data_IF_279677499896
#
_entry.id   IF_279677499896
#
_cell.length_a   1.000
_cell.length_b   1.000
_cell.length_c   1.000
_cell.angle_alpha   90.00
_cell.angle_beta   90.00
_cell.angle_gamma   90.00
#
_symmetry.space_group_name_H-M   'P 1'
#
loop_
_entity.id
_entity.type
_entity.pdbx_description
1 polymer ?
#
# COMPACT_ATOMS: atom_id res chain seq x y z
N UNK A 1 21.97 -38.41 -9.80
CA UNK A 1 21.33 -39.24 -9.09
C UNK A 1 20.64 -38.97 -7.60
N UNK A 2 20.11 -39.59 -7.31
CA UNK A 2 18.92 -39.37 -6.46
C UNK A 2 19.22 -38.74 -4.95
N UNK A 3 19.23 -37.31 -5.18
CA UNK A 3 19.49 -36.64 -3.46
C UNK A 3 18.93 -37.35 -2.63
N UNK A 4 20.44 -37.12 -1.30
CA UNK A 4 19.39 -37.73 -0.08
C UNK A 4 19.82 -36.23 0.87
N UNK A 5 19.05 -35.56 1.70
CA UNK A 5 19.48 -34.62 2.94
C UNK A 5 18.39 -36.03 4.14
N UNK A 6 19.73 -36.44 5.28
CA UNK A 6 19.74 -37.27 6.46
C UNK A 6 20.33 -36.03 7.75
N UNK A 7 19.56 -36.04 8.47
CA UNK A 7 19.56 -35.13 9.50
C UNK A 7 20.85 -35.92 10.91
N UNK A 8 21.85 -34.90 11.05
CA UNK A 8 23.45 -35.23 11.77
C UNK A 8 22.29 -35.75 13.26
N UNK A 9 23.71 -36.62 13.69
CA UNK A 9 22.79 -37.50 15.15
C UNK A 9 23.45 -36.52 16.15
N UNK A 10 24.52 -35.08 15.73
CA UNK A 10 25.14 -33.97 16.78
C UNK A 10 23.87 -32.82 16.64
N UNK A 11 23.36 -32.78 15.43
CA UNK A 11 21.90 -31.86 15.55
C UNK A 11 21.28 -31.43 16.69
N UNK A 12 20.12 -30.53 16.45
CA UNK A 12 19.25 -29.79 17.22
C UNK A 12 19.95 -29.18 18.31
N UNK A 13 20.10 -28.48 17.64
CA UNK A 13 21.42 -27.15 18.99
C UNK A 13 20.33 -26.21 19.05
N UNK A 14 20.01 -25.70 20.40
CA UNK A 14 18.61 -25.00 20.83
C UNK A 14 19.06 -24.21 21.82
N UNK A 15 18.48 -22.95 21.60
CA UNK A 15 18.65 -22.01 23.23
C UNK A 15 17.03 -21.54 23.20
N UNK A 16 16.50 -21.47 24.37
CA UNK A 16 15.29 -20.98 24.98
C UNK A 16 15.60 -19.85 25.84
N UNK A 17 15.15 -18.56 25.53
CA UNK A 17 14.57 -17.18 26.57
C UNK A 17 14.30 -15.93 25.89
N UNK A 18 14.72 -15.74 25.67
CA UNK A 18 14.37 -13.68 25.07
C UNK A 18 15.06 -13.54 23.64
N UNK A 19 15.46 -14.59 22.96
CA UNK A 19 16.27 -15.35 22.28
C UNK A 19 16.30 -16.12 21.46
N UNK A 20 15.30 -16.59 21.27
CA UNK A 20 15.03 -18.45 21.45
C UNK A 20 16.00 -18.49 19.70
N UNK A 21 16.05 -19.91 19.36
CA UNK A 21 16.99 -20.26 18.66
C UNK A 21 16.88 -22.02 18.21
N UNK A 22 16.72 -22.39 17.53
CA UNK A 22 16.68 -23.92 17.00
C UNK A 22 17.69 -24.26 15.92
N UNK A 23 19.11 -24.82 15.84
CA UNK A 23 19.59 -25.16 14.51
C UNK A 23 19.79 -26.56 14.27
N UNK A 24 19.52 -27.28 13.27
CA UNK A 24 19.23 -28.21 12.45
C UNK A 24 20.43 -28.34 11.65
N UNK A 25 21.18 -29.53 11.88
CA UNK A 25 22.40 -29.90 10.87
C UNK A 25 21.99 -30.81 9.90
N UNK A 26 22.19 -30.90 8.56
CA UNK A 26 22.28 -32.27 7.59
C UNK A 26 22.87 -32.27 6.73
N UNK A 27 23.20 -33.78 6.36
CA UNK A 27 24.23 -33.76 5.11
C UNK A 27 23.35 -34.22 4.09
N UNK A 28 23.58 -33.20 3.39
CA UNK A 28 23.37 -33.77 1.90
C UNK A 28 24.21 -34.38 0.82
N UNK A 29 23.82 -35.12 0.15
CA UNK A 29 24.89 -35.56 -1.05
C UNK A 29 24.37 -36.04 -1.70
N UNK A 30 24.72 -36.57 -3.66
CA UNK A 30 23.99 -36.61 -4.96
C UNK A 30 24.21 -35.48 -5.38
N UNK A 31 24.79 -33.93 -5.20
CA UNK A 31 25.18 -33.31 -6.24
C UNK A 31 25.82 -32.30 -6.20
N UNK A 32 26.42 -32.13 -7.41
CA UNK A 32 28.12 -30.87 -7.03
C UNK A 32 27.05 -29.46 -7.24
N UNK A 33 25.76 -29.52 -7.55
CA UNK A 33 25.41 -28.33 -8.16
C UNK A 33 24.94 -27.33 -7.22
N UNK A 34 25.31 -26.38 -6.41
CA UNK A 34 25.18 -25.28 -4.84
C UNK A 34 23.67 -25.20 -5.42
N UNK A 35 22.91 -24.77 -6.43
CA UNK A 35 21.35 -24.18 -6.81
C UNK A 35 20.84 -25.49 -6.20
N UNK A 36 20.99 -26.70 -6.90
CA UNK A 36 19.93 -27.63 -6.61
C UNK A 36 20.38 -28.18 -4.99
N UNK A 37 20.83 -28.05 -4.66
CA UNK A 37 21.72 -28.45 -3.39
C UNK A 37 20.77 -27.44 -2.39
N UNK A 38 20.95 -26.21 -2.42
CA UNK A 38 19.25 -25.27 -1.59
C UNK A 38 18.35 -25.20 -1.53
N UNK A 39 18.00 -25.54 -3.20
CA UNK A 39 16.57 -25.81 -3.69
C UNK A 39 16.05 -26.95 -2.83
N UNK A 40 16.59 -28.08 -3.19
CA UNK A 40 16.24 -29.42 -2.58
C UNK A 40 16.47 -29.15 -0.47
N UNK A 41 17.02 -28.64 0.11
CA UNK A 41 16.70 -28.32 1.20
C UNK A 41 16.35 -27.69 1.57
N UNK A 42 15.44 -26.65 0.96
CA UNK A 42 14.52 -25.84 0.96
C UNK A 42 12.76 -26.31 1.14
N UNK A 43 13.12 -26.88 -0.04
CA UNK A 43 11.59 -27.77 -0.05
C UNK A 43 11.76 -29.08 1.13
N UNK A 44 13.06 -29.59 1.61
CA UNK A 44 12.72 -31.11 2.72
C UNK A 44 12.59 -30.36 3.90
N UNK A 45 12.66 -29.11 4.26
CA UNK A 45 13.31 -28.37 5.14
C UNK A 45 11.53 -27.38 5.46
N UNK A 46 11.40 -27.54 6.96
CA UNK A 46 9.60 -27.16 6.99
C UNK A 46 10.07 -25.43 7.18
N UNK A 47 9.28 -24.29 6.83
CA UNK A 47 9.38 -22.71 6.55
C UNK A 47 9.43 -22.15 8.17
N UNK A 48 8.51 -23.56 9.37
CA UNK A 48 8.80 -23.09 10.74
C UNK A 48 8.82 -24.36 11.31
N UNK A 49 9.16 -24.04 12.56
CA UNK A 49 9.56 -25.30 13.70
C UNK A 49 9.15 -24.68 14.91
N UNK A 50 8.35 -25.51 15.97
CA UNK A 50 8.55 -25.12 17.42
C UNK A 50 8.33 -23.85 17.21
N UNK A 51 7.25 -22.75 16.79
CA UNK A 51 6.69 -21.52 17.29
C UNK A 51 8.18 -20.70 16.22
N UNK A 52 9.22 -20.96 15.91
CA UNK A 52 10.26 -20.14 15.26
C UNK A 52 10.33 -20.35 14.01
N UNK A 53 10.57 -19.07 12.94
CA UNK A 53 10.45 -19.07 11.88
C UNK A 53 11.85 -19.34 11.28
N UNK A 54 12.01 -20.54 9.78
CA UNK A 54 13.16 -20.41 9.38
C UNK A 54 14.25 -19.23 9.19
N UNK A 55 14.99 -19.05 9.53
CA UNK A 55 15.87 -17.85 9.56
C UNK A 55 17.22 -17.97 8.45
N UNK A 56 17.65 -18.91 8.60
CA UNK A 56 19.10 -19.47 7.15
C UNK A 56 18.95 -20.54 6.84
N UNK A 57 19.78 -21.01 5.79
CA UNK A 57 20.24 -21.75 5.13
C UNK A 57 21.55 -21.83 4.45
N UNK A 58 22.82 -22.78 5.38
CA UNK A 58 23.94 -22.32 5.04
C UNK A 58 24.35 -23.74 4.38
N UNK A 59 24.98 -23.54 3.54
CA UNK A 59 25.82 -25.08 2.99
C UNK A 59 26.88 -24.68 2.94
N UNK A 60 27.42 -25.45 3.41
CA UNK A 60 29.44 -25.93 3.45
C UNK A 60 29.80 -27.27 2.40
N UNK A 61 30.29 -27.00 1.40
CA UNK A 61 30.85 -28.13 0.39
C UNK A 61 31.82 -29.18 1.65
N UNK A 62 31.33 -30.41 1.59
CA UNK A 62 32.27 -31.14 2.08
C UNK A 62 33.38 -31.93 1.01
N UNK A 63 32.74 -32.04 -0.36
CA UNK A 63 33.20 -32.24 -1.61
C UNK A 63 32.56 -32.12 -2.59
N UNK A 64 33.34 -31.70 -3.66
CA UNK A 64 32.18 -31.37 -5.17
C UNK A 64 33.45 -31.64 -5.92
N UNK A 65 32.31 -32.39 -7.12
CA UNK A 65 32.72 -33.32 -8.00
C UNK A 65 32.01 -32.98 -9.09
N UNK A 66 32.40 -32.41 -10.09
CA UNK A 66 31.55 -31.67 -11.07
C UNK A 66 31.68 -32.17 -12.39
N UNK A 67 32.71 -33.03 -12.27
CA UNK A 67 32.86 -34.07 -13.64
C UNK A 67 32.07 -35.40 -13.35
N UNK A 68 31.94 -35.60 -12.11
CA UNK A 68 30.50 -36.37 -11.78
C UNK A 68 29.19 -36.36 -11.27
N UNK A 69 28.96 -34.90 -11.48
CA UNK A 69 27.86 -34.28 -11.09
C UNK A 69 27.89 -34.66 -9.69
N UNK A 70 28.43 -34.88 -8.55
CA UNK A 70 27.93 -35.21 -7.50
C UNK A 70 28.73 -34.81 -6.39
N UNK A 71 28.20 -34.86 -5.09
CA UNK A 71 28.86 -33.99 -4.18
C UNK A 71 28.34 -34.02 -2.83
N UNK A 72 28.47 -33.81 -1.58
CA UNK A 72 28.67 -34.01 -0.57
C UNK A 72 28.82 -32.20 0.47
N UNK A 73 27.65 -32.11 1.04
CA UNK A 73 26.97 -30.65 1.58
C UNK A 73 27.06 -31.08 3.18
N UNK A 74 27.92 -29.90 4.29
CA UNK A 74 27.11 -29.92 5.43
C UNK A 74 26.02 -28.70 5.47
N UNK A 75 24.82 -28.70 5.73
CA UNK A 75 24.08 -28.27 5.69
C UNK A 75 23.73 -27.50 7.07
N UNK A 76 23.63 -26.41 7.38
CA UNK A 76 23.29 -25.75 8.69
C UNK A 76 21.65 -25.04 8.57
N UNK A 77 20.68 -25.42 9.16
CA UNK A 77 19.38 -24.77 9.01
C UNK A 77 18.39 -23.85 10.73
N UNK A 78 18.80 -22.76 10.65
CA UNK A 78 18.68 -22.10 11.75
C UNK A 78 17.47 -21.71 11.56
N UNK A 79 16.71 -21.73 12.58
CA UNK A 79 15.31 -21.44 13.33
C UNK A 79 15.75 -20.63 14.15
N UNK A 80 15.24 -18.99 13.82
CA UNK A 80 14.82 -18.58 15.23
C UNK A 80 13.46 -17.54 15.65
N UNK A 81 13.38 -16.67 16.66
CA UNK A 81 12.10 -16.01 16.52
C UNK A 81 12.35 -15.18 14.78
N UNK A 82 11.32 -15.10 14.61
CA UNK A 82 10.60 -14.97 13.38
C UNK A 82 11.36 -12.73 13.87
N UNK A 83 12.19 -12.39 13.17
CA UNK A 83 12.46 -10.94 12.81
C UNK A 83 10.95 -10.97 12.50
N UNK A 84 9.24 -10.95 12.87
CA UNK A 84 8.20 -10.57 12.27
C UNK A 84 8.75 -9.88 11.48
N UNK A 85 8.57 -10.13 10.11
CA UNK A 85 7.91 -8.39 9.37
C UNK A 85 7.18 -7.77 10.12
N UNK A 86 7.60 -7.08 11.20
CA UNK A 86 7.47 -5.98 12.58
C UNK A 86 6.77 -5.18 11.25
N UNK A 87 5.65 -5.06 10.48
CA UNK A 87 5.49 -3.63 9.54
C UNK A 87 5.21 -2.75 10.94
N UNK A 88 5.62 -1.37 11.39
CA UNK A 88 5.36 -0.57 11.74
C UNK A 88 3.87 0.40 10.96
N UNK A 89 2.69 -0.04 11.81
CA UNK A 89 1.89 0.78 10.73
C UNK A 89 1.25 2.42 11.83
N UNK A 90 0.93 3.56 10.98
CA UNK A 90 0.95 4.53 11.57
C UNK A 90 -0.16 5.11 10.74
N UNK A 91 -0.83 6.30 11.27
CA UNK A 91 -2.25 6.88 10.88
C UNK A 91 -2.44 7.96 11.14
N UNK A 92 -3.23 9.05 10.85
CA UNK A 92 -3.62 10.14 11.00
C UNK A 92 -4.81 10.89 10.30
N UNK A 93 -5.96 10.99 10.70
CA UNK A 93 -7.33 10.96 9.73
C UNK A 93 -7.72 12.32 10.35
N UNK A 94 -6.19 12.93 10.00
CA UNK A 94 -6.75 14.90 10.08
C UNK A 94 -7.12 14.77 8.27
N UNK A 95 -8.16 16.13 8.49
CA UNK A 95 -8.66 15.97 7.25
C UNK A 95 -7.90 17.06 6.59
N UNK A 96 -8.09 16.56 5.02
CA UNK A 96 -7.70 17.79 4.07
C UNK A 96 -8.81 18.55 4.23
N UNK A 97 -8.11 19.74 3.19
CA UNK A 97 -8.96 21.16 2.98
C UNK A 97 -9.26 21.00 1.75
N UNK A 98 -10.68 21.26 1.55
CA UNK A 98 -11.13 21.18 0.14
C UNK A 98 -11.88 22.63 0.30
N UNK A 99 -11.40 23.67 -1.04
CA UNK A 99 -12.94 24.61 -1.61
C UNK A 99 -13.29 23.89 -2.10
N UNK A 100 -14.78 24.11 -1.87
CA UNK A 100 -15.93 23.98 -2.12
C UNK A 100 -16.98 25.21 -2.39
N UNK A 101 -17.89 24.94 -3.64
CA UNK A 101 -18.19 26.45 -4.17
C UNK A 101 -20.26 25.53 -4.20
N UNK A 102 -19.72 24.88 -3.68
CA UNK A 102 -21.56 23.96 -3.33
C UNK A 102 -22.07 23.42 -1.96
N UNK A 103 -23.44 24.09 -1.24
CA UNK A 103 -23.36 23.37 0.15
C UNK A 103 -24.28 22.45 -0.37
N UNK A 104 -24.06 21.22 1.05
CA UNK A 104 -25.05 20.11 0.83
C UNK A 104 -26.33 20.34 1.22
N UNK A 105 -26.63 21.34 1.58
CA UNK A 105 -27.88 21.98 1.99
C UNK A 105 -27.93 23.33 2.49
N UNK A 106 -28.80 23.98 1.89
CA UNK A 106 -29.12 25.45 2.25
C UNK A 106 -30.02 25.23 3.88
N UNK A 107 -29.51 25.55 4.92
CA UNK A 107 -30.33 25.00 6.26
C UNK A 107 -31.19 26.29 6.67
N UNK A 108 -31.41 27.19 6.56
CA UNK A 108 -32.50 28.53 6.10
C UNK A 108 -31.70 29.65 5.01
N UNK A 109 -33.03 30.47 4.92
CA UNK A 109 -32.51 31.79 4.33
C UNK A 109 -33.46 33.06 5.44
N UNK A 110 -32.35 33.92 5.29
CA UNK A 110 -32.70 35.02 6.14
C UNK A 110 -32.48 36.72 5.43
N UNK A 111 -33.69 37.03 5.09
CA UNK A 111 -34.79 37.03 5.26
C UNK A 111 -35.48 35.93 4.46
N UNK A 112 -36.76 35.15 5.00
CA UNK A 112 -36.88 33.95 4.12
C UNK A 112 -37.17 33.92 2.95
N UNK A 113 -37.55 34.61 2.33
CA UNK A 113 -38.10 35.28 1.29
C UNK A 113 -36.21 35.31 0.14
N UNK A 114 -35.28 35.44 0.86
CA UNK A 114 -34.02 36.08 -0.04
C UNK A 114 -33.82 34.98 -1.04
N UNK A 115 -33.27 35.43 -1.97
CA UNK A 115 -33.01 34.95 -3.26
C UNK A 115 -32.31 33.34 -3.37
N UNK A 116 -32.68 32.04 -3.80
CA UNK A 116 -32.62 31.34 -3.98
C UNK A 116 -31.28 30.99 -4.85
N UNK A 117 -30.20 30.96 -4.38
CA UNK A 117 -28.90 30.15 -5.24
C UNK A 117 -28.47 29.22 -5.54
N UNK A 118 -29.62 27.92 -5.12
CA UNK A 118 -29.77 26.79 -5.56
C UNK A 118 -28.37 25.93 -4.46
N UNK A 119 -27.85 26.51 -3.26
CA UNK A 119 -27.17 26.35 -2.53
C UNK A 119 -25.39 26.52 -2.59
N UNK A 120 -25.11 27.46 -4.03
CA UNK A 120 -24.00 28.15 -4.28
C UNK A 120 -23.42 28.73 -3.12
N UNK A 121 -22.26 28.75 -2.54
CA UNK A 121 -21.82 29.21 -1.45
C UNK A 121 -20.94 30.79 -2.27
N UNK A 122 -21.20 31.81 -1.68
CA UNK A 122 -20.47 33.32 -1.39
C UNK A 122 -20.58 33.23 -2.79
N UNK A 123 -21.94 33.59 -3.20
CA UNK A 123 -22.10 33.89 -4.43
C UNK A 123 -22.13 35.25 -4.31
N UNK A 124 -21.37 36.21 -5.43
CA UNK A 124 -21.50 38.33 -5.59
C UNK A 124 -21.99 37.94 -6.90
N UNK A 125 -22.12 39.48 -7.01
CA UNK A 125 -22.84 39.70 -8.83
C UNK A 125 -22.03 39.16 -9.69
N UNK A 126 -20.73 39.21 -9.95
CA UNK A 126 -20.29 38.23 -10.95
C UNK A 126 -19.83 37.04 -10.90
N UNK A 127 -19.80 36.40 -9.53
CA UNK A 127 -18.91 34.57 -9.50
C UNK A 127 -19.75 34.29 -8.03
N UNK A 128 -18.88 33.08 -7.74
CA UNK A 128 -19.52 32.27 -6.94
C UNK A 128 -18.42 32.22 -6.35
N UNK A 129 -17.54 32.53 -5.23
CA UNK A 129 -16.65 32.30 -4.25
C UNK A 129 -16.10 31.14 -3.52
N UNK A 130 -16.88 30.21 -2.92
CA UNK A 130 -17.19 29.54 -2.09
C UNK A 130 -16.26 29.24 -1.05
N UNK A 131 -16.47 28.39 -0.25
CA UNK A 131 -15.56 28.23 1.01
C UNK A 131 -15.01 26.80 0.75
N UNK A 132 -13.20 27.24 2.01
CA UNK A 132 -12.32 25.65 2.41
C UNK A 132 -13.34 25.03 3.57
N UNK A 133 -13.58 23.73 3.33
CA UNK A 133 -13.59 22.76 4.48
C UNK A 133 -12.80 22.27 4.80
N UNK A 134 -12.38 21.31 6.09
CA UNK A 134 -11.84 20.12 6.54
C UNK A 134 -12.86 19.04 5.73
N UNK A 135 -11.96 18.13 4.82
CA UNK A 135 -12.80 16.95 4.51
C UNK A 135 -11.83 15.83 5.35
N UNK A 136 -12.88 14.82 5.33
CA UNK A 136 -12.30 13.48 5.56
C UNK A 136 -10.97 13.06 4.71
N UNK A 137 -9.51 13.05 5.06
CA UNK A 137 -8.70 12.34 4.33
C UNK A 137 -8.14 11.82 5.19
N UNK A 138 -7.84 9.96 5.30
CA UNK A 138 -7.16 9.10 6.15
C UNK A 138 -5.67 8.94 5.57
N UNK A 139 -5.02 9.94 6.24
CA UNK A 139 -3.23 9.70 6.16
C UNK A 139 -2.68 8.64 7.19
N UNK A 140 -2.28 7.18 6.14
CA UNK A 140 -1.40 6.23 6.93
C UNK A 140 -0.61 5.81 6.09
N UNK A 141 0.96 5.53 6.94
CA UNK A 141 1.71 5.21 6.61
C UNK A 141 2.28 3.64 7.22
N UNK A 142 2.83 2.82 6.43
CA UNK A 142 3.38 1.38 6.47
C UNK A 142 4.61 1.20 6.42
N UNK A 143 5.38 0.59 7.63
CA UNK A 143 7.16 0.59 7.45
C UNK A 143 6.78 -1.00 7.51
N UNK A 144 8.10 -1.35 6.55
CA UNK A 144 8.35 -2.91 6.48
C UNK A 144 9.88 -3.08 5.91
N UNK A 145 10.01 -3.89 6.62
CA UNK A 145 12.01 -4.45 6.39
C UNK A 145 11.49 -5.57 5.00
N UNK A 146 12.48 -5.04 4.64
CA UNK A 146 12.75 -5.92 3.42
C UNK A 146 14.47 -6.21 2.73
N UNK A 147 14.12 -7.72 2.35
CA UNK A 147 15.59 -8.44 2.17
C UNK A 147 16.15 -7.34 0.87
N UNK A 148 17.45 -6.75 0.82
CA UNK A 148 18.07 -6.20 -0.07
C UNK A 148 18.09 -7.09 -1.33
N UNK A 149 17.76 -8.02 -2.00
CA UNK A 149 17.40 -8.77 -3.27
C UNK A 149 16.30 -8.68 -3.45
N UNK A 150 14.94 -8.12 -2.46
CA UNK A 150 13.66 -7.88 -3.06
C UNK A 150 13.39 -6.10 -3.66
N UNK A 151 14.46 -5.85 -2.52
CA UNK A 151 14.96 -4.23 -3.59
C UNK A 151 15.74 -4.04 -4.61
N UNK A 152 15.09 -4.31 -5.69
CA UNK A 152 15.99 -4.30 -7.16
C UNK A 152 15.52 -3.02 -7.36
N UNK A 153 16.57 -2.51 -8.90
CA UNK A 153 16.20 -1.08 -9.34
C UNK A 153 15.05 -1.35 -10.05
N UNK A 154 14.81 -2.62 -10.48
CA UNK A 154 13.04 -2.65 -11.19
C UNK A 154 11.79 -2.03 -9.71
N UNK A 155 11.87 -2.80 -8.89
CA UNK A 155 11.05 -2.55 -7.89
C UNK A 155 10.87 -0.90 -7.65
N UNK A 156 11.95 -0.37 -7.51
CA UNK A 156 12.43 1.63 -7.12
C UNK A 156 11.44 1.83 -8.25
N UNK A 157 11.65 1.65 -9.70
CA UNK A 157 11.06 2.05 -10.73
C UNK A 157 9.69 1.56 -10.45
N UNK A 158 9.08 0.57 -10.13
CA UNK A 158 7.52 0.30 -9.83
C UNK A 158 7.06 1.51 -8.87
N UNK A 159 7.85 1.51 -7.44
CA UNK A 159 7.45 2.10 -6.43
C UNK A 159 7.27 4.18 -7.01
N UNK A 160 8.24 4.90 -8.22
CA UNK A 160 8.06 5.74 -9.13
C UNK A 160 7.38 6.29 -9.33
N UNK A 161 6.73 5.28 -10.40
CA UNK A 161 5.59 4.79 -11.54
C UNK A 161 4.15 4.74 -10.34
N UNK A 162 4.44 4.30 -9.32
CA UNK A 162 2.62 4.44 -8.99
C UNK A 162 2.51 5.45 -8.21
N UNK A 163 3.90 6.48 -7.65
CA UNK A 163 3.45 7.68 -6.99
C UNK A 163 2.56 8.37 -7.37
N UNK A 164 1.60 9.23 -6.94
CA UNK A 164 0.45 9.92 -7.16
C UNK A 164 -0.21 8.91 -8.05
N UNK A 165 -0.24 7.90 -7.75
CA UNK A 165 -1.64 7.15 -8.56
C UNK A 165 -2.71 6.66 -7.68
N UNK A 166 -3.87 6.52 -8.48
CA UNK A 166 -4.84 5.72 -7.29
C UNK A 166 -5.44 4.05 -7.31
N UNK A 167 -5.33 3.73 -6.58
CA UNK A 167 -5.64 2.30 -6.55
C UNK A 167 -6.47 1.85 -7.76
N UNK A 168 -6.49 0.86 -8.47
CA UNK A 168 -7.57 0.38 -9.77
C UNK A 168 -8.20 -0.66 -8.90
N UNK A 169 -8.24 -1.23 -7.78
CA UNK A 169 -8.73 -2.21 -7.02
C UNK A 169 -9.30 -2.07 -5.21
N UNK A 170 -9.40 -3.05 -4.56
CA UNK A 170 -9.86 -2.35 -3.32
C UNK A 170 -8.28 -2.92 -2.84
N UNK A 171 -7.78 -1.89 -1.98
CA UNK A 171 -6.30 -1.88 -1.19
C UNK A 171 -6.41 -1.21 0.59
N UNK A 172 -6.08 -2.01 1.35
CA UNK A 172 -6.04 -1.72 3.27
C UNK A 172 -7.26 -1.05 3.19
N UNK A 173 -8.55 -2.00 3.12
CA UNK A 173 -9.81 -1.85 3.58
C UNK A 173 -10.59 -0.55 3.11
N UNK A 174 -9.38 0.28 1.82
CA UNK A 174 -10.44 1.12 0.64
C UNK A 174 -11.09 0.96 -0.40
N UNK A 175 -11.74 0.83 -1.51
CA UNK A 175 -12.40 0.75 -2.33
C UNK A 175 -11.58 1.19 -3.88
N UNK A 176 -11.89 0.79 -4.70
CA UNK A 176 -10.91 1.26 -5.81
C UNK A 176 -11.43 2.71 -6.48
N UNK A 177 -10.20 3.52 -6.52
CA UNK A 177 -10.70 4.83 -6.35
C UNK A 177 -10.42 5.38 -5.34
N UNK A 178 -10.27 5.05 -4.01
CA UNK A 178 -10.19 5.50 -2.48
C UNK A 178 -8.83 5.51 -2.05
N UNK A 179 -8.08 5.07 -2.64
CA UNK A 179 -6.45 5.24 -1.83
C UNK A 179 -5.41 5.90 -3.18
N UNK A 180 -4.62 6.99 -2.43
CA UNK A 180 -3.82 7.66 -3.39
C UNK A 180 -2.16 7.16 -2.57
N UNK A 181 -1.40 6.15 -3.31
CA UNK A 181 -0.26 6.10 -3.15
C UNK A 181 0.61 7.43 -3.34
N UNK A 182 1.47 8.08 -2.24
CA UNK A 182 1.93 9.38 -2.12
C UNK A 182 3.69 9.34 -2.09
N UNK A 183 4.00 8.10 -2.08
CA UNK A 183 5.13 7.60 -2.61
C UNK A 183 5.83 7.01 -1.12
N UNK A 184 6.94 6.33 -1.43
CA UNK A 184 8.21 5.13 -0.35
C UNK A 184 9.32 5.92 -0.64
N UNK A 185 8.97 6.03 0.90
CA UNK A 185 11.15 6.35 1.50
C UNK A 185 11.69 5.07 2.27
N UNK A 186 12.88 4.62 1.20
CA UNK A 186 13.32 3.32 1.55
C UNK A 186 14.96 3.58 2.46
N UNK A 187 15.43 3.29 3.49
CA UNK A 187 16.63 3.40 3.81
C UNK A 187 17.15 2.27 3.86
N UNK A 188 18.57 2.18 3.66
CA UNK A 188 19.23 0.52 4.32
C UNK A 188 20.64 1.22 5.17
N UNK A 189 20.86 0.29 5.76
CA UNK A 189 22.14 0.18 6.11
C UNK A 189 23.18 -0.77 5.79
N UNK A 190 24.52 -0.26 5.27
CA UNK A 190 25.38 -1.17 4.85
C UNK A 190 25.10 -2.10 3.67
N UNK A 191 24.80 -3.64 3.39
CA UNK A 191 24.43 -4.32 3.03
C UNK A 191 23.24 -5.19 3.53
N UNK A 192 22.80 -4.68 4.51
CA UNK A 192 21.24 -5.17 5.20
C UNK A 192 20.14 -4.95 4.71
N UNK A 193 18.99 -5.20 5.27
CA UNK A 193 17.94 -5.08 4.80
C UNK A 193 17.36 -3.66 4.62
N UNK A 194 16.64 -3.35 3.90
CA UNK A 194 15.44 -1.96 3.47
C UNK A 194 14.91 -2.16 4.45
N UNK A 195 14.63 -1.19 5.02
CA UNK A 195 13.07 -0.33 5.90
C UNK A 195 12.62 0.61 5.00
N UNK A 196 11.82 0.20 4.53
CA UNK A 196 10.59 0.77 3.66
C UNK A 196 9.08 1.62 4.52
N UNK A 197 9.15 3.02 4.54
CA UNK A 197 7.94 3.74 4.54
C UNK A 197 7.24 3.97 3.61
N UNK A 198 5.97 3.36 3.59
CA UNK A 198 4.94 3.23 2.53
C UNK A 198 4.08 4.84 2.84
N UNK A 199 3.39 5.65 2.20
CA UNK A 199 2.61 6.42 2.60
C UNK A 199 1.60 6.83 1.48
N UNK A 200 0.05 6.51 2.28
CA UNK A 200 -0.96 6.65 1.80
C UNK A 200 -1.59 8.35 2.23
N UNK A 201 -2.80 8.16 1.31
CA UNK A 201 -3.87 8.90 1.42
C UNK A 201 -5.71 8.46 1.01
N UNK A 202 -6.63 8.52 1.84
CA UNK A 202 -7.54 7.87 2.14
C UNK A 202 -8.87 8.83 1.01
N UNK A 203 -9.45 8.60 0.29
CA UNK A 203 -10.71 9.61 0.58
C UNK A 203 -11.75 8.70 -0.40
N UNK A 204 -13.12 8.86 0.32
CA UNK A 204 -13.83 7.87 -0.32
C UNK A 204 -14.67 8.30 -1.39
N UNK A 205 -15.58 7.77 -1.89
CA UNK A 205 -16.24 7.51 -3.09
C UNK A 205 -16.94 8.04 -2.30
N UNK A 206 -17.84 9.05 -3.59
CA UNK A 206 -19.55 9.82 -3.39
C UNK A 206 -20.08 9.37 -4.35
N UNK A 207 -21.35 9.01 -4.47
CA UNK A 207 -22.51 8.54 -5.10
C UNK A 207 -23.73 9.53 -4.67
N UNK A 208 -24.66 9.94 -5.61
CA UNK A 208 -26.47 10.19 -5.35
C UNK A 208 -25.59 11.66 -4.98
N UNK A 209 -24.38 12.43 -5.40
CA UNK A 209 -24.06 13.97 -5.06
C UNK A 209 -25.27 14.46 -5.81
N UNK A 210 -25.63 16.00 -4.94
CA UNK A 210 -26.66 16.76 -5.60
C UNK A 210 -26.24 18.60 -5.43
N UNK A 211 -26.31 18.82 -6.65
CA UNK A 211 -25.96 20.29 -6.66
C UNK A 211 -27.10 21.39 -7.46
N UNK A 212 -27.81 22.17 -6.94
CA UNK A 212 -28.56 22.75 -7.25
C UNK A 212 -30.09 21.35 -7.66
N UNK A 213 -30.40 21.53 -8.90
CA UNK A 213 -31.22 20.99 -9.64
C UNK A 213 -30.27 19.50 -10.33
N UNK A 214 -29.00 20.02 -10.27
CA UNK A 214 -28.34 18.20 -11.22
C UNK A 214 -28.05 17.54 -10.13
N UNK A 215 -28.49 16.10 -10.06
CA UNK A 215 -28.56 14.80 -9.04
C UNK A 215 -28.20 13.93 -9.80
N UNK A 216 -27.82 12.74 -8.99
CA UNK A 216 -27.17 11.55 -9.26
C UNK A 216 -25.13 11.59 -9.51
N UNK A 217 -24.81 12.68 -9.38
CA UNK A 217 -23.37 12.90 -9.48
C UNK A 217 -22.59 12.30 -8.84
N UNK A 218 -22.01 11.49 -9.40
CA UNK A 218 -20.80 10.00 -8.86
C UNK A 218 -19.33 10.85 -8.77
N UNK A 219 -18.48 10.84 -8.04
CA UNK A 219 -17.29 10.91 -7.74
C UNK A 219 -16.40 9.92 -7.42
N UNK A 220 -15.51 9.66 -7.65
CA UNK A 220 -14.09 8.60 -7.03
C UNK A 220 -13.06 10.00 -5.87
N UNK A 221 -12.81 8.93 -4.61
CA UNK A 221 -12.25 9.74 -3.59
C UNK A 221 -11.35 10.90 -4.13
N UNK A 222 -10.60 10.29 -5.25
CA UNK A 222 -9.56 11.24 -6.02
C UNK A 222 -9.97 12.17 -6.96
N UNK A 223 -11.36 11.89 -8.01
CA UNK A 223 -11.51 12.70 -8.45
C UNK A 223 -11.61 14.12 -8.51
N UNK A 224 -11.56 15.29 -9.08
CA UNK A 224 -11.63 16.97 -9.23
C UNK A 224 -13.19 16.83 -10.20
N UNK A 225 -14.19 17.40 -8.68
CA UNK A 225 -15.59 17.72 -8.94
C UNK A 225 -15.76 19.57 -9.17
N UNK A 226 -16.09 19.56 -10.12
CA UNK A 226 -16.13 21.66 -10.61
C UNK A 226 -17.55 21.55 -11.48
N UNK A 227 -18.29 22.83 -11.12
CA UNK A 227 -19.68 23.25 -11.36
C UNK A 227 -19.29 24.63 -12.16
N UNK A 228 -20.10 24.75 -13.31
CA UNK A 228 -20.55 26.05 -13.94
C UNK A 228 -21.63 26.68 -13.42
N UNK A 229 -21.56 28.05 -13.68
CA UNK A 229 -22.90 28.47 -13.15
C UNK A 229 -23.22 29.82 -14.42
N UNK A 230 -24.30 30.09 -14.07
CA UNK A 230 -25.28 30.99 -14.95
C UNK A 230 -25.53 31.71 -14.30
N UNK A 231 -25.93 32.98 -14.98
CA UNK A 231 -27.25 33.89 -14.03
C UNK A 231 -28.42 33.54 -14.56
N UNK A 232 -29.57 33.42 -13.49
CA UNK A 232 -30.90 32.91 -13.49
C UNK A 232 -31.56 34.10 -13.02
N UNK A 233 -32.77 34.17 -13.37
CA UNK A 233 -33.68 34.86 -12.28
C UNK A 233 -34.39 34.12 -11.42
N UNK A 234 -34.63 34.91 -10.17
CA UNK A 234 -35.45 34.65 -9.50
C UNK A 234 -35.84 35.47 -8.83
N UNK A 235 -37.61 35.45 -7.88
CA UNK A 235 -38.41 36.03 -7.59
C UNK A 235 -37.94 37.27 -6.77
N UNK A 236 -36.87 37.27 -6.85
CA UNK A 236 -35.92 38.86 -5.62
C UNK A 236 -34.95 39.28 -6.31
N UNK A 237 -34.00 38.29 -7.21
CA UNK A 237 -32.84 39.13 -7.99
C UNK A 237 -32.26 38.28 -9.01
N UNK A 238 -31.73 38.57 -10.03
CA UNK A 238 -30.91 37.58 -11.15
C UNK A 238 -29.76 37.47 -9.55
N UNK A 239 -29.04 36.27 -9.94
CA UNK A 239 -28.40 34.91 -8.81
C UNK A 239 -27.68 34.34 -10.02
N UNK A 240 -26.70 33.67 -9.49
CA UNK A 240 -26.26 32.74 -10.23
C UNK A 240 -26.52 31.47 -9.22
N UNK A 241 -26.69 30.74 -11.01
CA UNK A 241 -26.91 28.40 -10.46
C UNK A 241 -26.35 27.62 -11.12
N UNK A 242 -26.49 27.06 -10.70
CA UNK A 242 -25.05 25.84 -11.47
C UNK A 242 -26.06 25.40 -12.33
N UNK A 243 -25.22 24.90 -13.86
CA UNK A 243 -25.80 24.72 -14.92
C UNK A 243 -24.90 23.33 -15.34
N UNK A 244 -24.00 23.57 -15.07
CA UNK A 244 -23.43 21.94 -15.38
C UNK A 244 -22.33 21.52 -14.09
N UNK A 245 -21.85 20.49 -13.93
CA UNK A 245 -21.08 19.66 -13.25
C UNK A 245 -20.10 18.92 -13.87
N UNK A 246 -18.76 18.76 -13.56
CA UNK A 246 -17.39 17.74 -14.24
C UNK A 246 -17.05 17.24 -13.08
N UNK A 247 -16.88 16.01 -13.59
CA UNK A 247 -15.98 14.78 -13.13
C UNK A 247 -14.86 14.55 -13.91
N UNK A 248 -13.96 14.96 -13.02
CA UNK A 248 -12.52 15.46 -13.87
C UNK A 248 -11.56 13.68 -13.01
N UNK A 249 -11.28 13.10 -13.56
CA UNK A 249 -9.83 12.24 -13.50
C UNK A 249 -8.81 12.91 -12.89
N UNK A 250 -8.58 13.51 -12.41
CA UNK A 250 -7.02 13.97 -11.86
C UNK A 250 -5.75 13.37 -12.02
N UNK A 251 -6.15 11.86 -11.89
CA UNK A 251 -4.94 10.89 -11.10
C UNK A 251 -4.96 9.46 -11.95
N UNK A 252 -3.99 9.42 -12.39
CA UNK A 252 -4.33 7.84 -12.92
C UNK A 252 -3.78 6.70 -12.14
N UNK A 253 -5.15 6.08 -12.68
CA UNK A 253 -5.28 4.73 -12.13
C UNK A 253 -3.99 3.70 -12.02
N UNK A 254 -3.37 2.60 -11.13
CA UNK A 254 -2.63 2.17 -10.75
C UNK A 254 -2.54 0.83 -10.33
N UNK A 255 -1.80 -0.21 -10.17
CA UNK A 255 -2.43 -1.85 -9.58
C UNK A 255 -1.72 -1.56 -8.25
N UNK A 256 -1.99 -1.40 -7.52
CA UNK A 256 -1.33 -1.71 -6.06
C UNK A 256 -0.97 -3.14 -4.96
N UNK A 257 -1.21 -4.50 -6.12
CA UNK A 257 -0.65 -5.21 -5.72
C UNK A 257 1.07 -5.26 -5.99
N UNK A 258 1.60 -4.36 -7.08
CA UNK A 258 3.01 -4.32 -7.34
C UNK A 258 3.25 -3.71 -6.16
N UNK A 259 3.07 -3.21 -4.87
CA UNK A 259 3.86 -2.46 -4.13
C UNK A 259 4.10 -3.85 -3.10
N UNK A 260 3.57 -4.80 -3.33
CA UNK A 260 3.83 -6.09 -2.73
C UNK A 260 4.08 -6.10 -1.35
N UNK A 261 3.07 -5.52 -0.57
CA UNK A 261 2.79 -5.19 0.82
C UNK A 261 1.67 -5.38 1.38
N UNK A 262 0.64 -6.58 0.39
CA UNK A 262 -0.59 -6.81 0.68
C UNK A 262 -1.60 -6.03 0.51
N UNK A 263 -2.48 -6.17 0.04
CA UNK A 263 -4.05 -5.53 0.09
C UNK A 263 -4.90 -5.55 0.86
#
# INVERSE_FOLDING_TARGET
MSLSLTERVDSRRRLTGDHPYLELFYTLTGTADEIEAKDHVAENTPTARDGLGRESIELEPVWVDTDAEDGAWSVTVRYGRATAEESTFSFDTGGGTQHITQSLVTMARYPSNAPNCQGAIGVTHDAVEGVDITVPVYHFAETHCRPAWQVTTAYKMTLFNLTGRVNNAAFKGLAAGECLFLGAAGTQRGRGDWEITYRFAGSPNRTGLVIGSLTGISKKGWEYLWVRYADAEDSYAIVKRPVAAYVEQVYSLGDFSLLDIGT
#
